data_IF_181141279752
#
_entry.id   IF_181141279752
#
_cell.length_a   1.000
_cell.length_b   1.000
_cell.length_c   1.000
_cell.angle_alpha   90.00
_cell.angle_beta   90.00
_cell.angle_gamma   90.00
#
_symmetry.space_group_name_H-M   'P 1'
#
loop_
_entity.id
_entity.type
_entity.pdbx_description
1 polymer ?
#
# COMPACT_ATOMS: atom_id res chain seq x y z
N UNK A 1 -9.32 10.70 20.18
CA UNK A 1 -9.95 9.86 19.47
C UNK A 1 -8.93 9.06 18.75
N UNK A 2 -8.59 7.66 18.88
CA UNK A 2 -7.90 7.39 17.88
C UNK A 2 -7.92 7.83 16.73
N UNK A 3 -6.86 8.50 15.89
CA UNK A 3 -6.82 8.79 14.31
C UNK A 3 -6.77 7.36 13.88
N UNK A 4 -7.43 7.37 12.73
CA UNK A 4 -7.51 6.07 11.27
C UNK A 4 -5.69 6.22 11.15
N UNK A 5 -5.43 5.02 10.84
CA UNK A 5 -4.08 5.18 9.83
C UNK A 5 -4.41 5.49 9.03
N UNK A 6 -3.44 6.43 8.21
CA UNK A 6 -3.22 6.86 7.31
C UNK A 6 -3.37 5.56 6.26
N UNK A 7 -2.69 4.62 6.26
CA UNK A 7 -2.23 3.92 5.31
C UNK A 7 -4.18 2.72 5.51
N UNK A 8 -4.70 2.77 6.65
CA UNK A 8 -5.53 2.02 6.66
C UNK A 8 -7.23 3.13 5.62
N UNK A 9 -7.19 3.84 5.58
CA UNK A 9 -7.58 4.94 5.15
C UNK A 9 -7.39 4.93 3.71
N UNK A 10 -6.40 4.95 3.01
CA UNK A 10 -5.67 4.96 1.78
C UNK A 10 -6.02 3.45 1.26
N UNK A 11 -5.69 2.62 1.60
CA UNK A 11 -6.32 0.74 1.32
C UNK A 11 -7.59 0.67 0.95
N UNK A 12 -8.67 1.63 1.78
CA UNK A 12 -9.93 1.44 2.06
C UNK A 12 -10.52 1.72 0.93
N UNK A 13 -9.98 3.41 1.03
CA UNK A 13 -10.39 4.15 -0.33
C UNK A 13 -9.31 3.89 -1.74
N UNK A 14 -8.70 3.08 -1.98
CA UNK A 14 -8.06 2.81 -3.05
C UNK A 14 -8.83 3.17 -4.20
N UNK A 15 -7.93 4.26 -4.91
CA UNK A 15 -8.57 5.16 -6.16
C UNK A 15 -8.03 3.66 -7.52
N UNK A 16 -9.64 3.77 -8.25
CA UNK A 16 -8.93 2.81 -9.30
C UNK A 16 -8.23 3.64 -10.53
N UNK A 17 -7.47 4.80 -10.42
CA UNK A 17 -6.57 5.36 -11.05
C UNK A 17 -4.96 4.76 -10.67
N UNK A 18 -5.01 3.59 -10.04
CA UNK A 18 -4.03 3.18 -8.75
C UNK A 18 -3.88 1.53 -9.17
N UNK A 19 -2.74 1.24 -9.89
CA UNK A 19 -3.06 -0.70 -10.19
C UNK A 19 -2.76 -0.92 -8.08
N UNK A 20 -3.34 -1.93 -8.08
CA UNK A 20 -3.52 -2.88 -6.71
C UNK A 20 -2.11 -3.56 -6.36
N UNK A 21 -1.19 -2.53 -6.63
CA UNK A 21 0.55 -3.66 -6.72
C UNK A 21 0.94 -2.07 -5.93
N UNK A 22 2.44 -2.67 -5.76
CA UNK A 22 3.12 -1.48 -5.03
C UNK A 22 3.79 -2.50 -4.19
N UNK A 23 4.93 -2.07 -3.33
CA UNK A 23 5.65 -2.19 -1.78
C UNK A 23 5.32 -1.78 -0.73
N UNK A 24 5.22 -2.82 0.16
CA UNK A 24 4.70 -2.59 2.04
C UNK A 24 6.19 -3.27 2.47
N UNK A 25 7.12 -1.81 3.41
CA UNK A 25 7.95 -2.02 4.45
C UNK A 25 7.53 -1.86 5.76
N UNK A 26 7.20 -2.31 6.63
CA UNK A 26 6.57 -2.75 7.34
C UNK A 26 7.96 -2.08 8.77
N UNK A 27 7.58 -1.69 9.93
CA UNK A 27 8.47 -1.33 10.88
C UNK A 27 10.34 -2.13 11.01
N UNK A 28 10.07 -3.58 10.89
CA UNK A 28 11.11 -4.35 11.02
C UNK A 28 11.81 -4.15 9.59
N UNK A 29 11.87 -3.45 8.67
CA UNK A 29 12.40 -3.29 7.25
C UNK A 29 12.01 -4.45 6.29
N UNK A 30 11.04 -5.14 6.83
CA UNK A 30 10.57 -6.52 5.97
C UNK A 30 9.69 -5.76 4.46
N UNK A 31 10.61 -6.30 3.47
CA UNK A 31 10.00 -5.29 2.08
C UNK A 31 8.88 -6.28 1.16
N UNK A 32 7.66 -6.46 1.25
CA UNK A 32 6.25 -7.34 0.72
C UNK A 32 6.04 -6.90 -0.33
N UNK A 33 6.54 -6.70 -1.74
CA UNK A 33 5.83 -6.43 -2.94
C UNK A 33 4.37 -7.32 -3.30
N UNK A 34 3.55 -6.52 -3.14
CA UNK A 34 2.74 -7.07 -3.68
C UNK A 34 1.54 -6.94 -4.89
N UNK A 35 0.46 -7.88 -5.68
CA UNK A 35 -0.14 -7.72 -6.61
C UNK A 35 -1.84 -7.86 -6.59
N UNK A 36 -1.68 -7.64 -5.27
CA UNK A 36 -3.61 -7.25 -4.67
C UNK A 36 -3.77 -7.08 -2.77
N UNK A 37 -4.82 -6.57 -2.63
CA UNK A 37 -5.06 -6.81 -1.27
C UNK A 37 -6.30 -6.94 -0.67
N UNK A 38 -6.05 -7.39 0.60
CA UNK A 38 -7.58 -7.04 0.92
C UNK A 38 -8.01 -6.12 2.49
N UNK A 39 -8.77 -5.90 3.05
CA UNK A 39 -8.63 -5.55 4.65
C UNK A 39 -9.80 -5.91 5.41
N UNK A 40 -9.41 -6.04 6.67
CA UNK A 40 -10.47 -6.51 7.61
C UNK A 40 -10.34 -5.99 8.80
N UNK A 41 -10.93 -4.92 9.28
CA UNK A 41 -10.61 -3.89 10.48
C UNK A 41 -9.56 -3.24 10.68
N UNK A 42 -8.51 -3.47 11.69
CA UNK A 42 -7.08 -2.96 11.42
C UNK A 42 -6.02 -4.01 10.41
N UNK A 43 -6.64 -5.28 10.12
CA UNK A 43 -5.72 -6.41 8.90
C UNK A 43 -5.59 -5.33 8.14
N UNK A 44 -4.22 -6.13 7.17
CA UNK A 44 -4.27 -5.78 5.91
C UNK A 44 -3.79 -7.31 5.05
N UNK A 45 -4.07 -7.86 4.19
CA UNK A 45 -4.08 -8.75 3.97
C UNK A 45 -3.17 -8.26 2.17
N UNK A 46 -1.77 -8.70 2.10
CA UNK A 46 -1.27 -8.68 1.06
C UNK A 46 -1.60 -10.30 -0.06
N UNK A 47 -1.28 -10.14 -1.13
CA UNK A 47 -0.90 -11.25 -1.87
C UNK A 47 0.13 -10.70 -2.71
N UNK A 48 1.12 -11.67 -2.24
CA UNK A 48 2.78 -11.70 -2.57
C UNK A 48 2.99 -11.53 -4.27
N UNK A 49 3.33 -10.58 -4.97
CA UNK A 49 3.93 -10.67 -6.40
C UNK A 49 5.11 -11.86 -6.82
N UNK A 50 5.81 -12.19 -5.53
CA UNK A 50 6.71 -13.97 -5.65
C UNK A 50 6.48 -14.14 -4.18
N UNK A 51 6.44 -15.74 -4.03
CA UNK A 51 6.85 -15.84 -2.78
C UNK A 51 7.51 -15.35 -2.25
N UNK A 52 8.02 -15.70 -0.56
CA UNK A 52 9.20 -15.14 0.21
C UNK A 52 9.83 -16.64 0.14
N UNK A 53 11.30 -16.10 0.95
CA UNK A 53 12.37 -17.40 1.32
C UNK A 53 11.68 -18.33 1.97
N UNK A 54 10.23 -18.40 2.40
CA UNK A 54 9.74 -19.76 3.05
C UNK A 54 8.86 -19.86 1.99
N UNK A 55 8.42 -19.64 1.07
CA UNK A 55 7.22 -20.13 0.32
C UNK A 55 5.85 -19.11 0.23
N UNK A 56 5.81 -18.61 1.71
CA UNK A 56 4.71 -17.68 1.57
C UNK A 56 4.28 -16.56 0.69
N UNK A 57 2.77 -17.04 0.06
CA UNK A 57 1.94 -15.86 -0.93
C UNK A 57 1.76 -15.18 -0.22
N UNK A 58 1.09 -14.99 0.88
CA UNK A 58 0.16 -14.24 1.62
C UNK A 58 1.03 -13.83 2.70
N UNK A 59 0.82 -12.29 2.76
CA UNK A 59 1.11 -11.98 4.28
C UNK A 59 -0.12 -11.16 4.95
N UNK A 60 -0.05 -11.03 5.88
CA UNK A 60 -1.20 -10.96 6.87
C UNK A 60 -0.39 -9.70 8.31
N UNK A 61 -0.77 -8.19 7.86
CA UNK A 61 -0.21 -6.98 8.89
C UNK A 61 -1.00 -6.60 9.26
N UNK A 62 -0.71 -5.48 10.63
CA UNK A 62 -1.71 -4.76 11.10
C UNK A 62 -1.27 -3.31 10.28
N UNK A 63 -1.88 -2.52 10.29
CA UNK A 63 -1.89 -1.19 9.45
C UNK A 63 -0.77 -0.46 10.21
N UNK A 64 -0.36 -0.57 11.33
CA UNK A 64 -0.12 0.43 12.34
C UNK A 64 1.78 -0.71 12.31
N UNK A 65 1.98 -1.47 11.51
CA UNK A 65 3.22 -1.70 11.53
C UNK A 65 3.79 -1.56 10.39
N UNK A 66 2.97 -0.82 9.40
CA UNK A 66 3.59 -0.28 7.87
C UNK A 66 4.10 1.43 8.27
N UNK A 67 5.55 1.21 8.03
CA UNK A 67 6.64 2.48 8.13
C UNK A 67 6.72 2.86 6.78
N UNK A 68 6.50 2.11 5.76
CA UNK A 68 6.08 3.03 4.43
C UNK A 68 5.49 2.18 2.92
N UNK A 69 5.34 3.00 2.34
CA UNK A 69 4.89 2.15 0.77
C UNK A 69 5.64 2.72 -0.37
N UNK A 70 5.78 2.12 -1.50
CA UNK A 70 5.98 2.04 -2.37
C UNK A 70 5.10 2.20 -4.05
N UNK A 71 4.96 2.71 -4.93
CA UNK A 71 4.24 2.85 -5.94
C UNK A 71 5.63 2.50 -6.79
N UNK A 72 5.01 1.21 -8.01
CA UNK A 72 6.29 1.15 -8.40
C UNK A 72 6.05 0.96 -10.28
N UNK A 73 4.69 1.47 -10.34
CA UNK A 73 4.27 2.12 -11.76
C UNK A 73 4.45 3.57 -12.06
N UNK A 74 4.89 3.79 -13.48
CA UNK A 74 4.71 4.95 -13.87
C UNK A 74 3.45 6.05 -13.61
N UNK A 75 3.20 6.93 -12.85
CA UNK A 75 2.35 7.78 -11.92
C UNK A 75 2.48 9.14 -12.29
N UNK A 76 1.34 9.75 -13.06
CA UNK A 76 1.31 11.30 -12.70
C UNK A 76 0.77 12.02 -11.86
N UNK A 77 0.54 13.09 -11.65
CA UNK A 77 0.08 14.11 -10.57
C UNK A 77 -1.61 13.24 -10.73
N UNK A 78 -2.60 13.33 -12.04
CA UNK A 78 -3.83 12.84 -11.73
C UNK A 78 -4.07 11.72 -11.33
N UNK A 79 -3.39 10.92 -11.12
CA UNK A 79 -3.57 9.53 -10.34
C UNK A 79 -3.62 9.52 -8.53
N UNK A 80 -2.91 10.62 -8.08
CA UNK A 80 -3.35 11.02 -6.81
C UNK A 80 -4.39 12.12 -6.38
N UNK A 81 -4.46 12.66 -7.12
CA UNK A 81 -5.69 13.98 -6.88
C UNK A 81 -6.87 13.04 -6.28
N UNK A 82 -7.58 11.85 -6.59
CA UNK A 82 -8.79 11.17 -6.39
C UNK A 82 -8.72 10.92 -4.15
N UNK A 83 -7.39 11.05 -4.40
CA UNK A 83 -6.96 10.35 -2.86
C UNK A 83 -5.97 11.94 -1.89
N UNK A 84 -6.55 12.81 -2.66
CA UNK A 84 -6.41 13.95 -2.11
C UNK A 84 -4.73 14.35 -1.26
N UNK A 85 -3.90 14.18 -2.14
CA UNK A 85 -2.40 14.38 -2.55
C UNK A 85 -2.85 15.73 -2.95
N UNK A 86 -1.94 17.01 -2.30
CA UNK A 86 -1.38 18.23 -2.61
C UNK A 86 -0.41 18.26 -3.33
N UNK A 87 -0.42 19.20 -4.16
CA UNK A 87 1.01 19.59 -4.89
C UNK A 87 0.87 18.98 -6.62
N UNK A 88 2.17 19.16 -7.26
CA UNK A 88 2.54 19.07 -8.60
C UNK A 88 3.74 17.97 -8.51
N UNK A 89 3.92 16.16 -9.11
CA UNK A 89 5.05 16.20 -9.58
C UNK A 89 5.93 16.57 -10.40
N UNK A 90 7.29 16.23 -9.71
CA UNK A 90 7.97 16.82 -10.78
C UNK A 90 8.10 16.24 -12.60
N UNK A 91 7.63 15.33 -12.68
CA UNK A 91 7.44 14.96 -14.06
C UNK A 91 6.55 14.97 -14.90
N UNK A 92 6.97 15.73 -16.10
CA UNK A 92 6.19 15.84 -17.27
C UNK A 92 4.89 14.53 -18.18
#
# INVERSE_FOLDING_TARGET
>A
MPTANPYQELFANWPDSLPRRGIVINQLNDTVSFKGFMIKGSLLLLERQTPDAMGGRFVLLEFETIAAMKLTDPLKTENFAPVGFEGRLALA
#
